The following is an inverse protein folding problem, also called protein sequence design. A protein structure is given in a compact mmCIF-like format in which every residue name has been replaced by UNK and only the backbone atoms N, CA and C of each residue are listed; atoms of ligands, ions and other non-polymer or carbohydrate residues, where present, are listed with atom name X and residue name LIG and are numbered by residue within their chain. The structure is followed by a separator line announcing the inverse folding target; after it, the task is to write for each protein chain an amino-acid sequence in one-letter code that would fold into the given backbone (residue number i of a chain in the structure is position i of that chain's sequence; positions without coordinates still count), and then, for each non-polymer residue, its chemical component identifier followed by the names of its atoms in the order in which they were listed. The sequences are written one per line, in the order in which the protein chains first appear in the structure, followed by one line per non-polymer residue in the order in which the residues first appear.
data_IF_208054139842
#
_entry.id   IF_208054139842
#
_cell.length_a   1.000
_cell.length_b   1.000
_cell.length_c   1.000
_cell.angle_alpha   90.00
_cell.angle_beta   90.00
_cell.angle_gamma   90.00
#
_symmetry.space_group_name_H-M   'P 1'
#
loop_
_entity.id
_entity.type
_entity.pdbx_description
1 polymer ?
#
# COMPACT_ATOMS: atom_id res chain seq x y z
N UNK A 1 3.10 -10.64 6.13
CA UNK A 1 2.74 -11.64 6.39
C UNK A 1 3.13 -12.92 5.52
N UNK A 2 4.17 -14.02 5.86
CA UNK A 2 4.79 -14.54 5.38
C UNK A 2 3.87 -15.88 4.06
N UNK A 3 4.38 -16.44 3.20
CA UNK A 3 3.62 -17.31 2.42
C UNK A 3 3.03 -18.17 2.42
N UNK A 4 3.45 -18.81 3.42
CA UNK A 4 3.18 -19.93 4.50
C UNK A 4 2.03 -19.50 5.08
N UNK A 5 1.85 -18.64 5.55
CA UNK A 5 0.44 -18.24 5.94
C UNK A 5 -0.74 -17.34 5.61
N UNK A 6 -0.27 -17.33 4.03
CA UNK A 6 -1.96 -16.65 3.43
C UNK A 6 -2.88 -18.23 3.37
N UNK A 7 -2.26 -19.23 3.47
CA UNK A 7 -3.49 -20.20 2.95
C UNK A 7 -4.20 -20.36 3.97
N UNK A 8 -4.03 -20.19 5.68
CA UNK A 8 -4.49 -20.42 6.79
C UNK A 8 -5.17 -18.97 6.83
N UNK A 9 -4.60 -17.91 6.58
CA UNK A 9 -5.53 -16.49 6.78
C UNK A 9 -6.65 -16.28 5.85
N UNK A 10 -6.38 -16.92 4.61
CA UNK A 10 -7.75 -16.93 3.68
C UNK A 10 -8.37 -18.09 3.47
N UNK A 11 -8.50 -19.12 5.09
CA UNK A 11 -9.00 -20.52 4.48
C UNK A 11 -9.61 -21.28 3.30
N UNK A 12 -7.91 -21.42 2.54
CA UNK A 12 -7.71 -21.89 1.35
C UNK A 12 -6.63 -23.36 1.82
N UNK A 13 -6.92 -23.42 3.01
CA UNK A 13 -5.96 -24.96 3.79
C UNK A 13 -6.50 -25.99 3.47
N UNK A 14 -8.36 -26.06 3.14
CA UNK A 14 -9.01 -27.08 3.60
C UNK A 14 -9.60 -26.99 2.54
N UNK A 15 -9.74 -26.45 1.26
CA UNK A 15 -9.84 -25.90 0.29
C UNK A 15 -10.15 -26.23 -1.17
N UNK A 16 -8.62 -26.29 -1.29
CA UNK A 16 -7.87 -27.16 -2.81
C UNK A 16 -6.61 -28.10 -2.92
N UNK A 17 -6.48 -28.90 -1.77
CA UNK A 17 -5.08 -29.73 -2.05
C UNK A 17 -4.68 -28.71 -1.72
N UNK A 18 -4.23 -27.58 -1.19
CA UNK A 18 -2.93 -26.80 -0.99
C UNK A 18 -1.88 -27.42 -0.35
N UNK A 19 -0.48 -27.95 -0.96
CA UNK A 19 0.30 -28.90 0.22
C UNK A 19 0.92 -27.54 0.98
N UNK A 20 0.98 -27.62 2.21
CA UNK A 20 1.67 -26.47 3.10
C UNK A 20 2.67 -26.38 2.28
N UNK A 21 3.40 -24.85 2.26
CA UNK A 21 4.87 -24.78 1.48
C UNK A 21 5.83 -25.45 2.06
N UNK A 22 6.33 -26.04 0.97
CA UNK A 22 7.39 -26.78 0.65
C UNK A 22 8.61 -25.89 1.26
N UNK A 23 9.74 -27.38 1.69
CA UNK A 23 10.72 -26.39 2.38
C UNK A 23 11.88 -26.49 1.54
N UNK A 24 12.52 -25.54 1.50
CA UNK A 24 13.77 -25.64 0.26
C UNK A 24 15.02 -25.33 0.40
N UNK A 25 16.04 -25.53 -0.07
CA UNK A 25 17.73 -25.75 0.53
C UNK A 25 17.57 -24.28 -0.21
N UNK A 26 17.84 -23.53 0.11
CA UNK A 26 18.02 -21.68 -0.40
C UNK A 26 19.30 -21.50 -0.48
N UNK A 27 20.56 -22.10 0.03
CA UNK A 27 21.68 -21.62 -0.04
C UNK A 27 22.22 -22.69 -0.53
N UNK A 28 21.90 -23.93 -0.84
CA UNK A 28 21.95 -24.61 -2.08
C UNK A 28 21.61 -24.78 -3.42
N UNK A 29 21.15 -23.29 -3.62
CA UNK A 29 20.66 -23.10 -4.83
C UNK A 29 21.87 -22.03 -5.58
N UNK A 30 23.34 -22.77 -6.26
CA UNK A 30 24.15 -22.53 -6.76
C UNK A 30 24.04 -23.08 -8.38
N UNK A 31 24.83 -22.00 -9.31
CA UNK A 31 24.74 -22.92 -11.13
C UNK A 31 25.32 -24.07 -10.59
N UNK A 32 26.24 -24.58 -9.54
CA UNK A 32 27.05 -25.92 -9.68
C UNK A 32 26.19 -27.14 -9.39
N UNK A 33 24.91 -26.73 -8.63
CA UNK A 33 24.18 -27.97 -7.89
C UNK A 33 22.68 -27.89 -9.06
N UNK A 34 22.90 -27.39 -9.90
CA UNK A 34 21.43 -26.94 -10.90
C UNK A 34 20.74 -28.14 -11.65
N UNK A 35 22.29 -29.12 -11.64
CA UNK A 35 21.69 -30.96 -12.15
C UNK A 35 22.12 -32.06 -11.05
N UNK A 36 22.24 -31.43 -9.91
CA UNK A 36 22.55 -32.21 -8.65
C UNK A 36 21.22 -33.10 -8.70
N UNK A 37 21.55 -34.76 -8.83
CA UNK A 37 20.40 -35.89 -8.05
C UNK A 37 21.49 -36.43 -7.24
N UNK A 38 20.88 -36.38 -5.96
CA UNK A 38 21.85 -37.54 -5.08
C UNK A 38 20.51 -37.57 -3.53
N UNK A 39 21.69 -37.64 -2.43
CA UNK A 39 20.81 -37.65 -0.91
C UNK A 39 20.64 -36.22 -0.42
N UNK A 40 19.95 -35.70 0.16
CA UNK A 40 18.94 -34.50 0.55
C UNK A 40 20.22 -33.82 1.17
N UNK A 41 20.30 -32.56 0.43
CA UNK A 41 21.20 -31.57 1.01
C UNK A 41 21.44 -31.22 2.82
N UNK A 42 22.38 -31.05 3.16
CA UNK A 42 22.64 -30.66 4.56
C UNK A 42 21.97 -29.49 5.04
N UNK A 43 21.43 -30.19 6.23
CA UNK A 43 20.45 -28.87 7.32
C UNK A 43 20.65 -27.65 7.35
N UNK A 44 21.76 -27.10 6.93
CA UNK A 44 22.98 -26.23 6.96
C UNK A 44 22.51 -25.32 5.99
N UNK A 45 21.65 -26.06 4.81
CA UNK A 45 21.67 -24.98 3.20
C UNK A 45 20.03 -24.69 3.30
N UNK A 46 18.74 -25.08 4.79
CA UNK A 46 17.93 -24.68 4.68
C UNK A 46 17.77 -23.44 5.16
N UNK A 47 18.41 -22.97 5.71
CA UNK A 47 18.62 -21.67 6.84
C UNK A 47 17.62 -22.28 7.80
N UNK A 48 17.82 -22.96 8.89
CA UNK A 48 16.89 -23.42 9.99
C UNK A 48 16.88 -22.30 10.97
N UNK A 49 18.26 -21.31 11.25
CA UNK A 49 18.60 -19.89 11.84
C UNK A 49 17.28 -18.59 11.81
N UNK A 50 17.37 -18.83 10.43
CA UNK A 50 15.71 -18.15 10.06
C UNK A 50 14.34 -18.84 10.73
N UNK A 51 14.07 -19.97 10.87
CA UNK A 51 12.73 -20.25 11.10
C UNK A 51 12.37 -19.99 12.93
N UNK A 52 11.06 -19.87 12.98
CA UNK A 52 10.73 -20.21 14.58
C UNK A 52 10.66 -21.65 15.18
N UNK A 53 10.67 -21.44 16.40
CA UNK A 53 11.11 -22.81 17.11
C UNK A 53 9.86 -23.96 16.41
N UNK A 54 8.75 -23.37 16.82
CA UNK A 54 7.81 -24.16 16.09
C UNK A 54 7.89 -24.97 14.49
N UNK A 55 8.00 -23.84 13.91
CA UNK A 55 8.74 -24.41 12.40
C UNK A 55 9.97 -25.04 12.02
N UNK A 56 10.66 -24.68 12.91
CA UNK A 56 12.13 -25.69 13.13
C UNK A 56 12.29 -27.07 13.12
N UNK A 57 11.08 -27.42 14.64
CA UNK A 57 10.81 -28.56 14.51
C UNK A 57 10.23 -29.28 13.55
N UNK A 58 9.17 -29.19 13.03
CA UNK A 58 8.37 -29.75 11.99
C UNK A 58 9.08 -29.70 11.02
N UNK A 59 10.08 -28.66 10.16
CA UNK A 59 11.39 -29.17 9.22
C UNK A 59 12.11 -30.34 10.00
N UNK A 60 13.06 -30.04 11.08
CA UNK A 60 13.66 -31.61 11.82
C UNK A 60 13.05 -32.77 11.29
N UNK A 61 11.51 -32.77 11.75
CA UNK A 61 10.91 -34.02 12.12
C UNK A 61 11.09 -34.49 10.34
N UNK A 62 10.62 -33.63 9.62
CA UNK A 62 10.60 -33.90 8.05
C UNK A 62 11.55 -34.48 7.27
N UNK A 63 12.60 -33.33 7.66
CA UNK A 63 13.89 -34.03 7.13
C UNK A 63 14.65 -35.44 7.99
N UNK A 64 14.42 -35.75 9.04
CA UNK A 64 14.91 -36.51 9.38
C UNK A 64 14.06 -38.00 9.29
N UNK A 65 12.82 -38.14 8.67
CA UNK A 65 11.71 -38.85 7.80
C UNK A 65 12.37 -39.00 6.06
N UNK A 66 12.48 -37.77 5.88
CA UNK A 66 13.05 -38.21 4.02
C UNK A 66 14.49 -38.68 4.30
N UNK A 67 15.72 -38.82 5.30
CA UNK A 67 16.80 -38.68 5.21
C UNK A 67 17.06 -40.37 5.63
N UNK A 68 15.74 -40.97 6.32
CA UNK A 68 15.66 -42.33 6.74
C UNK A 68 14.93 -43.20 5.95
N UNK A 69 14.04 -42.57 4.70
CA UNK A 69 13.47 -43.10 3.28
C UNK A 69 14.24 -43.14 2.38
N UNK A 70 15.52 -42.87 2.33
CA UNK A 70 16.42 -43.00 1.24
C UNK A 70 16.43 -41.76 -0.05
N UNK A 71 15.62 -40.56 0.37
CA UNK A 71 14.77 -39.98 -0.43
C UNK A 71 15.87 -39.38 -1.24
N UNK A 72 15.76 -38.96 -2.96
CA UNK A 72 16.82 -38.96 -3.85
C UNK A 72 16.10 -37.68 -3.91
N UNK A 73 16.92 -36.22 -3.66
CA UNK A 73 16.67 -34.75 -4.18
C UNK A 73 17.16 -34.85 -5.54
N UNK A 74 16.17 -34.11 -6.00
CA UNK A 74 16.52 -33.55 -7.86
C UNK A 74 16.04 -32.82 -7.75
N UNK A 75 17.04 -31.70 -7.85
CA UNK A 75 17.39 -30.42 -7.47
C UNK A 75 16.37 -29.78 -8.21
N UNK A 76 16.33 -29.57 -9.86
CA UNK A 76 15.45 -28.91 -11.19
C UNK A 76 14.04 -29.38 -11.04
N UNK A 77 13.69 -30.64 -10.47
CA UNK A 77 12.30 -30.70 -10.26
C UNK A 77 12.10 -30.31 -9.16
N UNK A 78 12.61 -30.11 -8.08
CA UNK A 78 12.28 -29.96 -6.35
C UNK A 78 12.35 -28.12 -6.80
N UNK A 79 12.97 -27.70 -7.07
CA UNK A 79 12.82 -26.10 -7.58
C UNK A 79 11.94 -25.55 -8.12
N UNK A 80 11.22 -26.56 -9.15
CA UNK A 80 10.66 -26.03 -10.33
C UNK A 80 8.83 -26.00 -9.04
N UNK A 81 9.18 -27.24 -8.35
CA UNK A 81 7.87 -27.72 -7.62
C UNK A 81 7.34 -26.86 -7.06
N UNK A 82 8.41 -26.29 -5.92
CA UNK A 82 8.55 -25.37 -5.02
C UNK A 82 8.38 -24.07 -5.61
N UNK A 83 8.63 -23.37 -6.66
CA UNK A 83 8.19 -22.01 -7.50
C UNK A 83 6.56 -22.08 -7.59
N UNK A 84 6.35 -23.39 -8.49
CA UNK A 84 4.73 -23.60 -9.02
C UNK A 84 4.06 -23.78 -7.61
N UNK A 85 4.00 -24.29 -6.26
CA UNK A 85 3.59 -23.90 -5.24
C UNK A 85 3.76 -22.77 -4.32
N UNK A 86 4.60 -22.07 -4.64
CA UNK A 86 4.67 -20.49 -4.05
C UNK A 86 3.76 -19.58 -4.77
N UNK A 87 3.77 -19.62 -5.90
CA UNK A 87 2.84 -18.83 -7.33
C UNK A 87 1.61 -19.18 -7.07
N UNK A 88 1.67 -20.62 -6.73
CA UNK A 88 0.08 -20.74 -6.21
C UNK A 88 -0.83 -20.37 -5.50
N UNK A 89 -0.07 -20.32 -4.46
CA UNK A 89 -0.46 -20.24 -2.87
C UNK A 89 -0.95 -18.65 -3.18
N UNK A 90 0.38 -18.15 -4.03
CA UNK A 90 -0.09 -16.13 -3.90
C UNK A 90 -1.02 -15.86 -4.65
N UNK A 91 -1.40 -16.85 -6.08
CA UNK A 91 -2.30 -16.41 -7.12
C UNK A 91 -3.56 -16.26 -6.50
N UNK A 92 -3.69 -17.65 -5.70
CA UNK A 92 -5.39 -18.04 -5.03
C UNK A 92 -5.59 -17.29 -3.46
N UNK A 93 -4.42 -16.89 -2.64
CA UNK A 93 -4.39 -16.08 -1.81
C UNK A 93 -5.26 -14.18 -2.53
N UNK A 94 -4.48 -13.63 -3.59
CA UNK A 94 -4.63 -12.35 -4.49
C UNK A 94 -6.04 -12.92 -4.82
N UNK A 95 -6.53 -13.69 -5.49
CA UNK A 95 -8.11 -13.97 -6.01
C UNK A 95 -9.43 -13.70 -4.92
N UNK A 96 -8.79 -14.69 -3.53
CA UNK A 96 -9.72 -14.25 -2.41
C UNK A 96 -9.58 -13.32 -1.77
N UNK A 97 -8.46 -12.58 -1.50
CA UNK A 97 -8.20 -10.87 -1.52
C UNK A 97 -9.33 -10.06 -2.42
N UNK A 98 -9.16 -9.97 -3.87
CA UNK A 98 -10.05 -9.35 -4.00
C UNK A 98 -11.41 -10.32 -4.11
N UNK A 99 -11.55 -10.64 -4.38
CA UNK A 99 -13.24 -11.25 -3.69
C UNK A 99 -13.70 -10.83 -2.49
N UNK A 100 -13.19 -10.38 -1.79
CA UNK A 100 -13.56 -9.94 -0.07
C UNK A 100 -13.73 -8.51 -0.89
N UNK A 101 -12.76 -8.03 -1.35
CA UNK A 101 -12.85 -6.40 -1.45
C UNK A 101 -13.95 -5.83 -2.29
N UNK A 102 -14.05 -7.26 -3.62
CA UNK A 102 -14.99 -6.65 -4.48
C UNK A 102 -16.96 -6.87 -3.89
N UNK A 103 -16.97 -7.67 -3.41
CA UNK A 103 -18.45 -8.07 -2.18
C UNK A 103 -18.61 -7.42 -0.95
N UNK A 104 -17.64 -7.08 -0.06
CA UNK A 104 -17.67 -5.99 0.68
C UNK A 104 -17.46 -4.47 0.38
N UNK A 105 -16.74 -4.34 -0.29
CA UNK A 105 -16.24 -3.04 -0.75
C UNK A 105 -16.34 -1.99 -1.83
N UNK A 106 -17.19 -2.81 -3.12
CA UNK A 106 -17.21 -2.64 -4.56
C UNK A 106 -16.35 -1.69 -4.62
N UNK A 107 -14.74 -2.15 -4.46
CA UNK A 107 -13.59 -1.42 -4.85
C UNK A 107 -12.60 -2.51 -5.44
N UNK A 108 -12.05 -2.23 -6.09
CA UNK A 108 -10.68 -3.36 -6.61
C UNK A 108 -9.71 -3.14 -6.03
N UNK A 109 -8.75 -4.01 -5.29
CA UNK A 109 -8.04 -3.70 -4.43
C UNK A 109 -6.40 -3.46 -5.60
N UNK A 110 -6.49 -4.06 -6.20
CA UNK A 110 -5.38 -4.06 -7.49
C UNK A 110 -5.54 -2.70 -8.24
N UNK A 111 -6.61 -2.93 -9.06
CA UNK A 111 -6.81 -2.05 -10.07
C UNK A 111 -7.08 -0.18 -9.51
N UNK A 112 -7.50 0.17 -8.58
CA UNK A 112 -8.06 1.21 -7.94
C UNK A 112 -7.09 1.65 -7.05
N UNK A 113 -6.33 0.72 -6.42
CA UNK A 113 -5.17 1.45 -4.81
C UNK A 113 -3.57 -0.13 -5.07
N UNK A 114 -2.59 0.93 -4.75
CA UNK A 114 -1.66 -0.38 -4.70
C UNK A 114 -1.13 -0.75 -3.70
N UNK A 115 -1.47 -0.19 -2.29
CA UNK A 115 -1.34 -0.87 -0.84
C UNK A 115 -2.88 -1.11 -0.50
N UNK A 116 -2.98 -2.09 0.57
CA UNK A 116 -4.14 -2.35 1.50
C UNK A 116 -4.67 -1.39 1.92
N UNK A 117 -3.65 -0.15 2.87
CA UNK A 117 -4.35 0.81 3.44
C UNK A 117 -5.13 1.72 2.41
N UNK A 118 -4.72 2.36 0.84
CA UNK A 118 -5.26 2.81 0.02
C UNK A 118 -6.35 2.02 -0.14
N UNK A 119 -6.65 1.19 -0.23
CA UNK A 119 -7.41 0.20 -0.86
C UNK A 119 -8.71 0.25 -0.03
N UNK A 120 -8.85 0.34 1.79
CA UNK A 120 -9.62 0.00 2.34
C UNK A 120 -10.00 1.68 2.99
N UNK A 121 -8.76 2.89 2.50
CA UNK A 121 -9.34 3.79 3.05
C UNK A 121 -10.59 4.46 1.38
N UNK A 122 -10.11 3.77 0.48
CA UNK A 122 -11.12 4.04 -0.75
C UNK A 122 -13.06 3.54 -0.05
N UNK A 123 -12.70 2.17 0.29
CA UNK A 123 -13.79 1.77 0.55
C UNK A 123 -14.35 2.31 1.87
N UNK A 124 -13.88 3.32 2.88
CA UNK A 124 -14.06 3.79 3.71
C UNK A 124 -14.90 5.10 3.10
N UNK A 125 -14.42 6.06 2.57
CA UNK A 125 -14.15 6.78 1.43
C UNK A 125 -15.94 6.67 0.40
N UNK A 126 -15.76 5.64 0.15
CA UNK A 126 -17.01 5.59 -0.64
C UNK A 126 -18.19 4.97 -0.27
N UNK A 127 -18.38 4.57 0.97
CA UNK A 127 -19.01 3.38 1.29
C UNK A 127 -19.79 3.96 3.04
N UNK A 128 -18.84 4.57 3.67
CA UNK A 128 -19.16 4.91 4.73
C UNK A 128 -18.98 6.35 5.36
N UNK A 129 -18.13 7.47 4.86
CA UNK A 129 -17.70 8.42 4.89
C UNK A 129 -19.20 9.42 4.56
N UNK A 130 -19.72 10.05 5.75
CA UNK A 130 -20.80 10.95 4.78
C UNK A 130 -20.83 12.22 4.63
N UNK A 131 -21.31 12.87 4.35
CA UNK A 131 -20.93 14.20 3.57
C UNK A 131 -20.81 15.07 4.48
N UNK A 132 -19.97 16.21 3.90
CA UNK A 132 -19.40 17.44 4.84
C UNK A 132 -19.01 16.91 5.53
N UNK A 133 -18.41 15.87 6.28
CA UNK A 133 -17.27 15.30 7.49
C UNK A 133 -15.73 15.67 7.20
N UNK A 134 -15.58 15.70 5.63
CA UNK A 134 -14.11 16.73 5.65
C UNK A 134 -14.10 17.27 4.58
N UNK A 135 -13.48 18.17 5.05
CA UNK A 135 -12.64 19.64 4.22
C UNK A 135 -12.13 18.92 3.41
N UNK A 136 -12.48 19.53 1.95
CA UNK A 136 -11.66 19.49 0.52
C UNK A 136 -10.42 20.72 1.08
N UNK A 137 -9.01 19.88 1.64
CA UNK A 137 -8.09 20.85 1.04
C UNK A 137 -7.31 21.04 0.12
N UNK A 138 -7.42 22.04 -0.91
CA UNK A 138 -6.72 21.82 -1.86
C UNK A 138 -5.01 21.35 -2.16
N UNK A 139 -4.15 20.87 -3.01
CA UNK A 139 -2.93 20.26 -2.92
C UNK A 139 -2.23 21.23 -2.28
N UNK A 140 -1.85 21.60 -1.45
CA UNK A 140 -0.64 22.83 -0.60
C UNK A 140 -1.60 23.67 0.32
N UNK A 141 -2.85 22.94 0.86
CA UNK A 141 -3.09 23.65 1.64
C UNK A 141 -3.57 25.47 1.54
N UNK A 142 -4.50 25.81 2.62
CA UNK A 142 -5.33 26.94 1.72
C UNK A 142 -4.18 28.49 2.10
N UNK A 143 -2.72 27.98 2.59
CA UNK A 143 -2.05 29.32 2.80
C UNK A 143 -0.64 29.21 2.46
N UNK A 144 -0.28 28.49 1.33
CA UNK A 144 1.00 28.19 0.48
C UNK A 144 1.24 28.79 -0.60
N UNK A 145 0.54 30.06 -0.98
CA UNK A 145 1.20 30.87 -2.12
C UNK A 145 -0.43 32.10 -1.99
N UNK A 146 0.09 33.31 -1.80
CA UNK A 146 -0.98 34.21 -2.29
C UNK A 146 -1.19 34.00 -3.53
N UNK A 147 -1.88 33.68 -3.36
CA UNK A 147 -2.69 33.39 -5.33
C UNK A 147 -3.98 34.24 -5.03
N UNK A 148 -3.82 35.43 -5.15
CA UNK A 148 -5.00 36.33 -5.47
C UNK A 148 -5.75 35.58 -7.05
N UNK A 149 -6.89 35.54 -6.58
CA UNK A 149 -7.38 34.61 -8.59
C UNK A 149 -7.47 36.03 -9.23
N UNK A 150 -7.15 36.33 -10.44
CA UNK A 150 -7.73 37.61 -11.60
C UNK A 150 -9.14 38.06 -11.52
N UNK A 151 -9.80 37.19 -10.99
CA UNK A 151 -11.40 37.39 -10.90
C UNK A 151 -11.31 37.86 -9.31
N UNK A 152 -10.86 38.17 -8.35
CA UNK A 152 -11.26 38.40 -7.23
C UNK A 152 -10.36 39.99 -7.31
N UNK A 153 -9.57 40.05 -8.42
CA UNK A 153 -9.00 41.26 -8.38
C UNK A 153 -9.79 42.34 -9.28
N UNK A 154 -10.41 41.49 -10.33
CA UNK A 154 -11.15 42.09 -11.22
C UNK A 154 -12.48 43.00 -10.23
N UNK A 155 -12.95 42.04 -9.10
CA UNK A 155 -14.04 42.10 -8.78
C UNK A 155 -13.87 43.88 -7.48
N UNK A 156 -12.49 43.69 -7.18
CA UNK A 156 -12.11 44.69 -6.12
C UNK A 156 -11.92 46.13 -6.80
N UNK A 157 -11.57 45.60 -8.25
CA UNK A 157 -11.62 46.87 -9.25
C UNK A 157 -12.77 47.72 -9.85
N UNK A 158 -14.06 46.62 -9.89
CA UNK A 158 -15.29 46.97 -9.86
C UNK A 158 -15.99 47.48 -8.67
N UNK A 159 -15.90 47.23 -7.07
CA UNK A 159 -16.16 48.06 -6.25
C UNK A 159 -15.80 49.14 -6.22
N UNK A 160 -14.20 49.34 -6.41
CA UNK A 160 -13.93 50.86 -6.76
C UNK A 160 -14.59 51.91 -7.53
N UNK A 161 -15.14 50.90 -8.59
CA UNK A 161 -15.80 52.09 -9.43
C UNK A 161 -17.19 52.08 -9.09
N UNK A 162 -18.15 51.07 -8.39
CA UNK A 162 -19.12 51.47 -7.44
C UNK A 162 -18.89 52.33 -6.12
N UNK A 163 -17.76 52.37 -5.81
CA UNK A 163 -18.21 52.91 -4.53
C UNK A 163 -17.07 54.49 -4.70
N UNK A 164 -16.81 54.65 -5.63
CA UNK A 164 -15.58 55.84 -6.12
C UNK A 164 -14.95 55.89 -4.97
N UNK A 165 -14.18 54.92 -4.26
CA UNK A 165 -13.13 54.60 -3.65
C UNK A 165 -11.99 53.82 -4.34
N UNK A 166 -10.25 54.31 -3.74
CA UNK A 166 -9.29 53.41 -3.83
C UNK A 166 -8.91 52.39 -3.02
N UNK A 167 -8.96 51.05 -3.53
CA UNK A 167 -8.76 50.31 -2.40
C UNK A 167 -7.76 49.53 -2.82
N UNK A 168 -6.78 49.44 -1.88
CA UNK A 168 -5.53 48.80 -1.48
C UNK A 168 -5.79 47.55 -1.58
N UNK A 169 -5.46 46.67 -2.46
CA UNK A 169 -5.31 45.42 -3.00
C UNK A 169 -3.55 45.05 -3.41
N UNK A 170 -3.46 43.32 -3.57
CA UNK A 170 -2.39 42.95 -4.29
C UNK A 170 -1.99 43.26 -5.52
N UNK A 171 -2.76 43.35 -6.17
CA UNK A 171 -2.37 44.29 -8.02
C UNK A 171 -1.94 45.56 -8.23
N UNK A 172 -1.84 46.16 -7.15
CA UNK A 172 -1.26 47.65 -6.96
C UNK A 172 0.24 47.72 -6.43
N UNK A 173 0.24 47.08 -5.11
CA UNK A 173 1.32 47.67 -4.53
C UNK A 173 1.66 46.46 -3.61
N UNK A 174 0.71 45.67 -2.32
CA UNK A 174 0.56 44.96 -1.77
C UNK A 174 -0.63 44.69 -1.15
N UNK A 175 -1.09 43.11 -0.40
CA UNK A 175 -2.45 43.38 0.35
C UNK A 175 -2.07 44.13 1.96
N UNK A 176 -3.17 45.24 2.12
CA UNK A 176 -2.77 45.73 3.96
C UNK A 176 -2.80 44.79 4.69
N UNK A 177 -1.91 45.29 5.99
CA UNK A 177 -2.15 44.18 6.95
C UNK A 177 -2.92 44.86 7.86
N UNK A 178 -3.33 45.07 8.76
CA UNK A 178 -4.37 44.89 10.01
C UNK A 178 -3.37 45.13 11.07
N UNK A 179 -3.62 45.59 12.27
CA UNK A 179 -2.93 45.89 13.15
C UNK A 179 -2.55 44.86 13.74
N UNK A 180 -3.45 43.95 13.79
CA UNK A 180 -3.37 42.52 14.30
C UNK A 180 -2.56 41.46 13.41
N UNK A 181 -2.10 41.81 12.40
CA UNK A 181 -0.84 41.40 11.31
C UNK A 181 -1.49 40.85 10.45
N UNK A 182 -2.87 40.84 10.06
CA UNK A 182 -3.33 39.61 9.32
C UNK A 182 -3.90 40.24 8.01
N UNK A 183 -3.12 39.90 7.02
CA UNK A 183 -3.08 40.53 5.46
C UNK A 183 -4.74 40.37 5.67
N UNK A 184 -5.28 41.54 4.61
CA UNK A 184 -6.66 41.37 3.69
C UNK A 184 -6.46 41.31 2.19
N UNK A 185 -7.57 41.39 1.68
CA UNK A 185 -7.59 40.93 0.30
C UNK A 185 -7.49 42.26 -0.61
N UNK A 186 -8.78 43.40 0.27
CA UNK A 186 -8.89 44.69 -0.25
C UNK A 186 -8.83 45.54 1.05
N UNK A 187 -8.73 46.84 1.39
CA UNK A 187 -8.57 47.50 2.18
C UNK A 187 -8.77 48.47 1.72
N UNK A 188 -9.91 49.82 2.06
CA UNK A 188 -10.21 51.08 1.67
C UNK A 188 -10.13 51.86 3.30
N UNK A 189 -9.86 53.06 3.66
CA UNK A 189 -9.91 54.08 4.71
C UNK A 189 -11.13 55.22 4.34
N UNK A 190 -12.16 54.96 4.72
CA UNK A 190 -13.19 55.58 4.78
C UNK A 190 -12.95 57.12 5.81
N UNK A 191 -12.19 58.21 4.96
CA UNK A 191 -11.92 59.60 5.28
C UNK A 191 -13.32 60.15 5.91
N UNK A 192 -14.42 59.99 5.52
CA UNK A 192 -15.77 60.74 6.30
C UNK A 192 -16.25 59.62 7.08
N UNK A 193 -15.45 60.14 8.32
CA UNK A 193 -15.88 59.81 10.08
C UNK A 193 -15.62 61.31 10.90
#
# INVERSE_FOLDING_TARGET
MPLSALPKAFGLADAAGLKQKGVFPHLFNTPENQHYIGPLPALEFYSPDTMSTAQRNQFLAWYNEQRSTGYVFNFRTEFIEYCRSDVTILRQACVSFREMFLQHGNVCPFSESTTIASACSKVFRKNFLRDEQIAILPPGGHRYSDKQSRKAILWLLSLEHRLGCAIVHAGRTREYRLPEGTPVDGYYLDTDS
#
